data_IF_305324792441
#
_entry.id   IF_305324792441
#
_cell.length_a   1.000
_cell.length_b   1.000
_cell.length_c   1.000
_cell.angle_alpha   90.00
_cell.angle_beta   90.00
_cell.angle_gamma   90.00
#
_symmetry.space_group_name_H-M   'P 1'
#
loop_
_entity.id
_entity.type
_entity.pdbx_description
1 polymer ?
#
# COMPACT_ATOMS: atom_id res chain seq x y z
N UNK A 1 -34.44 1.50 -49.41
CA UNK A 1 -34.57 1.90 -47.87
C UNK A 1 -33.57 0.74 -46.89
N UNK A 2 -32.36 1.02 -46.91
CA UNK A 2 -31.83 -0.52 -46.54
C UNK A 2 -31.44 0.19 -44.43
N UNK A 3 -31.78 -1.00 -44.31
CA UNK A 3 -31.37 -1.00 -42.48
C UNK A 3 -29.84 -0.32 -41.91
N UNK A 4 -29.76 0.61 -41.25
CA UNK A 4 -28.57 1.09 -40.70
C UNK A 4 -28.71 -0.26 -39.47
N UNK A 5 -27.48 -1.50 -39.90
CA UNK A 5 -27.05 -1.77 -38.35
C UNK A 5 -26.32 -0.76 -37.50
N UNK A 6 -26.84 -0.86 -36.36
CA UNK A 6 -26.46 0.10 -35.35
C UNK A 6 -25.14 -1.53 -34.57
N UNK A 7 -23.94 -1.19 -34.88
CA UNK A 7 -22.90 -0.96 -34.31
C UNK A 7 -22.92 -1.38 -32.41
N UNK A 8 -23.55 -2.53 -32.08
CA UNK A 8 -23.54 -2.21 -30.75
C UNK A 8 -22.11 -2.27 -30.31
N UNK A 9 -21.30 -1.24 -29.21
CA UNK A 9 -19.90 -1.97 -28.97
C UNK A 9 -19.81 -1.98 -27.90
N UNK A 10 -19.53 -3.58 -28.32
CA UNK A 10 -19.43 -4.48 -26.67
C UNK A 10 -18.31 -4.19 -26.06
N UNK A 11 -18.53 -3.27 -24.87
CA UNK A 11 -17.52 -2.90 -23.83
C UNK A 11 -17.11 -4.68 -23.15
N UNK A 12 -16.31 -4.95 -23.85
CA UNK A 12 -15.51 -6.56 -23.41
C UNK A 12 -15.26 -6.22 -22.39
N UNK A 13 -15.75 -7.05 -21.44
CA UNK A 13 -16.08 -7.61 -19.93
C UNK A 13 -14.03 -7.26 -19.84
N UNK A 14 -13.38 -6.53 -19.07
CA UNK A 14 -11.94 -6.27 -18.38
C UNK A 14 -11.88 -7.68 -17.51
N UNK A 15 -11.69 -8.85 -17.51
CA UNK A 15 -11.07 -9.58 -16.74
C UNK A 15 -10.51 -9.07 -15.87
N UNK A 16 -11.13 -8.93 -14.64
CA UNK A 16 -11.02 -8.95 -13.44
C UNK A 16 -9.18 -9.02 -12.89
N UNK A 17 -8.12 -8.28 -12.92
CA UNK A 17 -7.31 -8.98 -12.32
C UNK A 17 -6.81 -8.84 -10.93
N UNK A 18 -7.29 -9.65 -10.33
CA UNK A 18 -7.26 -9.55 -9.01
C UNK A 18 -6.24 -9.59 -8.28
N UNK A 19 -5.41 -8.54 -7.64
CA UNK A 19 -4.30 -8.92 -7.00
C UNK A 19 -4.27 -9.01 -5.71
N UNK A 20 -3.29 -8.88 -4.78
CA UNK A 20 -3.52 -8.95 -3.09
C UNK A 20 -1.90 -8.61 -3.08
N UNK A 21 -2.44 -7.38 -2.50
CA UNK A 21 -1.13 -6.93 -1.45
C UNK A 21 -1.13 -6.90 -0.37
N UNK A 22 -0.28 -6.99 1.04
CA UNK A 22 -0.18 -7.31 2.18
C UNK A 22 1.18 -6.59 2.94
N UNK A 23 0.68 -5.98 3.55
CA UNK A 23 1.51 -4.75 4.86
C UNK A 23 1.50 -5.40 5.56
N UNK A 24 2.94 -6.12 6.32
CA UNK A 24 2.82 -6.58 7.85
C UNK A 24 3.65 -5.62 9.09
N UNK A 25 2.87 -4.97 9.84
CA UNK A 25 3.49 -3.78 10.67
C UNK A 25 2.97 -4.36 11.80
N UNK A 26 3.17 -5.89 11.97
CA UNK A 26 2.87 -5.98 13.60
C UNK A 26 4.03 -5.94 14.91
N UNK A 27 5.05 -5.91 14.22
CA UNK A 27 6.26 -5.18 15.58
C UNK A 27 6.19 -4.34 15.52
N UNK A 28 6.01 -2.51 15.01
CA UNK A 28 5.68 -1.18 14.93
C UNK A 28 4.45 -1.07 15.82
N UNK A 29 3.34 -1.96 15.79
CA UNK A 29 1.98 -1.96 16.35
C UNK A 29 1.84 -2.40 17.45
N UNK A 30 2.75 -3.63 18.00
CA UNK A 30 2.75 -3.91 19.08
C UNK A 30 3.55 -3.13 20.27
N UNK A 31 4.62 -2.30 19.82
CA UNK A 31 5.65 -1.10 20.61
C UNK A 31 4.58 0.02 20.64
N UNK A 32 3.08 0.17 19.64
CA UNK A 32 2.83 1.46 20.18
C UNK A 32 3.05 2.23 19.19
N UNK A 33 4.01 2.30 18.15
CA UNK A 33 4.75 3.45 17.53
C UNK A 33 3.63 3.63 16.31
N UNK A 34 3.26 2.75 15.58
CA UNK A 34 2.45 2.44 14.46
C UNK A 34 1.15 2.24 14.46
N UNK A 35 -0.03 3.14 14.31
CA UNK A 35 -1.52 3.36 14.21
C UNK A 35 -2.25 2.66 12.84
N UNK A 36 -2.45 1.79 13.25
CA UNK A 36 -3.14 0.77 11.97
C UNK A 36 -4.66 1.43 11.18
N UNK A 37 -5.02 1.85 12.45
CA UNK A 37 -6.30 2.53 12.15
C UNK A 37 -6.58 4.10 11.12
N UNK A 38 -5.16 4.62 11.80
CA UNK A 38 -4.80 5.66 10.97
C UNK A 38 -4.26 5.82 9.75
N UNK A 39 -3.47 4.79 9.34
CA UNK A 39 -2.91 3.92 8.50
C UNK A 39 -3.65 3.69 7.48
N UNK A 40 -5.04 2.66 7.64
CA UNK A 40 -6.08 2.25 6.81
C UNK A 40 -7.30 3.98 6.53
N UNK A 41 -7.05 4.77 7.03
CA UNK A 41 -7.86 5.53 6.79
C UNK A 41 -6.87 6.93 5.61
N UNK A 42 -5.63 6.45 6.21
CA UNK A 42 -4.99 7.25 5.06
C UNK A 42 -4.64 6.81 3.72
N UNK A 43 -4.72 5.23 3.65
CA UNK A 43 -4.91 4.35 2.17
C UNK A 43 -6.33 5.00 1.55
N UNK A 44 -7.56 5.05 2.39
CA UNK A 44 -8.24 5.16 1.68
C UNK A 44 -8.76 6.30 0.91
N UNK A 45 -8.12 7.91 1.70
CA UNK A 45 -7.80 8.94 1.10
C UNK A 45 -7.26 8.95 0.07
N UNK A 46 -5.85 8.22 0.13
CA UNK A 46 -4.54 8.57 -0.41
C UNK A 46 -4.39 7.91 -1.72
N UNK A 47 -5.15 6.65 -1.66
CA UNK A 47 -5.56 5.46 -2.98
C UNK A 47 -6.14 6.28 -4.18
N UNK A 48 -5.25 6.47 -5.46
CA UNK A 48 -6.13 6.75 -6.78
C UNK A 48 -6.25 5.93 -7.45
N UNK A 49 -7.56 5.85 -8.31
CA UNK A 49 -8.36 5.25 -9.36
C UNK A 49 -8.43 6.30 -9.91
N UNK A 50 -7.81 5.75 -11.55
CA UNK A 50 -8.34 6.35 -12.17
C UNK A 50 -7.71 8.02 -12.39
N UNK A 51 -6.83 8.40 -11.48
CA UNK A 51 -5.77 9.58 -11.25
C UNK A 51 -6.59 10.36 -10.26
N UNK A 52 -7.76 10.18 -9.22
CA UNK A 52 -8.79 10.81 -8.54
C UNK A 52 -8.77 9.90 -6.95
N UNK A 53 -8.91 10.71 -6.16
CA UNK A 53 -8.51 9.97 -4.90
C UNK A 53 -9.94 9.85 -4.27
N UNK A 54 -10.81 8.93 -3.43
CA UNK A 54 -12.05 8.86 -2.92
C UNK A 54 -12.97 7.90 -4.05
N UNK A 55 -12.62 7.64 -5.31
CA UNK A 55 -12.93 6.61 -6.27
C UNK A 55 -12.74 5.04 -6.32
N UNK A 56 -12.97 4.42 -4.80
CA UNK A 56 -12.44 2.92 -4.56
C UNK A 56 -13.35 1.99 -4.76
N UNK A 57 -14.53 2.85 -4.91
CA UNK A 57 -15.70 1.60 -5.42
C UNK A 57 -15.39 0.09 -5.07
N UNK A 58 -15.46 -0.89 -5.95
CA UNK A 58 -15.55 -2.09 -5.83
C UNK A 58 -14.15 -2.22 -6.64
N UNK A 59 -13.00 -1.51 -7.06
CA UNK A 59 -12.06 -2.06 -7.60
C UNK A 59 -10.98 -2.08 -6.62
N UNK A 60 -11.04 -1.57 -5.42
CA UNK A 60 -9.84 -1.49 -4.32
C UNK A 60 -10.98 -1.41 -2.85
N UNK A 61 -10.71 -2.92 -2.30
CA UNK A 61 -10.58 -3.04 -0.90
C UNK A 61 -9.39 -2.96 -0.06
N UNK A 62 -9.71 -2.50 0.94
CA UNK A 62 -8.81 -2.18 2.17
C UNK A 62 -9.18 -3.04 3.40
N UNK A 63 -8.59 -3.91 4.01
CA UNK A 63 -8.77 -4.39 5.23
C UNK A 63 -7.82 -4.54 6.30
N UNK A 64 -7.89 -4.63 7.71
CA UNK A 64 -7.16 -5.24 8.45
C UNK A 64 -7.27 -6.09 8.59
N UNK A 65 -6.07 -6.85 8.42
CA UNK A 65 -6.32 -8.38 9.23
C UNK A 65 -5.61 -8.14 10.58
N UNK A 66 -6.26 -9.15 11.67
CA UNK A 66 -5.64 -9.44 12.65
C UNK A 66 -3.87 -9.25 13.09
N UNK A 67 -3.30 -9.02 13.93
CA UNK A 67 -1.82 -8.72 14.15
C UNK A 67 -1.34 -7.69 13.69
N UNK A 68 -1.75 -6.53 13.44
CA UNK A 68 -1.27 -5.25 12.83
C UNK A 68 -0.68 -5.66 11.33
N UNK A 69 -1.61 -6.48 10.42
CA UNK A 69 -1.25 -6.74 8.99
C UNK A 69 -2.65 -5.72 8.30
N UNK A 70 -2.09 -5.18 7.26
CA UNK A 70 -3.14 -4.83 6.49
C UNK A 70 -3.14 -5.34 4.84
N UNK A 71 -4.05 -5.71 4.47
CA UNK A 71 -4.44 -6.46 3.83
C UNK A 71 -5.35 -5.49 2.56
N UNK A 72 -4.71 -5.19 1.11
CA UNK A 72 -5.33 -4.50 0.00
C UNK A 72 -5.54 -5.75 -0.77
N UNK A 73 -6.77 -5.87 -1.95
CA UNK A 73 -7.22 -6.49 -2.57
C UNK A 73 -7.58 -5.48 -3.88
N UNK A 74 -6.93 -5.57 -5.01
CA UNK A 74 -7.22 -4.87 -6.29
C UNK A 74 -7.82 -5.56 -7.15
N UNK A 75 -9.06 -4.99 -8.03
CA UNK A 75 -9.17 -5.60 -9.17
C UNK A 75 -8.54 -4.97 -10.55
N UNK A 76 -7.94 -3.70 -10.50
CA UNK A 76 -7.77 -3.10 -11.51
C UNK A 76 -5.79 -3.17 -11.56
N UNK A 77 -5.48 -2.71 -12.49
CA UNK A 77 -3.98 -3.15 -12.64
C UNK A 77 -3.30 -1.86 -11.27
N UNK A 78 -3.10 -2.34 -10.30
CA UNK A 78 -2.69 -1.69 -9.21
C UNK A 78 -0.98 -2.56 -8.97
N UNK A 79 -0.20 -1.75 -8.19
CA UNK A 79 1.41 -1.81 -8.40
C UNK A 79 1.73 -1.47 -6.63
N UNK A 80 2.65 -2.85 -6.63
CA UNK A 80 3.27 -2.64 -5.16
C UNK A 80 4.40 -1.28 -4.82
N UNK A 81 4.96 -1.10 -6.10
CA UNK A 81 5.98 0.54 -6.04
C UNK A 81 4.53 1.86 -5.33
N UNK A 82 3.18 1.53 -5.94
CA UNK A 82 2.65 2.63 -5.39
C UNK A 82 2.23 3.08 -4.13
N UNK A 83 2.07 1.25 -3.44
CA UNK A 83 2.01 0.89 -2.10
C UNK A 83 2.81 1.23 -1.29
N UNK A 84 4.36 0.84 -1.80
CA UNK A 84 5.36 1.48 -1.04
C UNK A 84 5.80 2.67 -0.84
N UNK A 85 5.50 3.50 -2.19
CA UNK A 85 5.40 5.21 -2.10
C UNK A 85 4.36 5.39 -0.86
N UNK A 86 2.83 5.02 -0.70
CA UNK A 86 2.05 5.84 0.34
C UNK A 86 2.29 5.41 1.76
N UNK A 87 2.69 4.13 1.98
CA UNK A 87 3.96 3.97 3.52
C UNK A 87 4.92 4.60 3.39
N UNK A 88 5.30 4.94 2.73
CA UNK A 88 6.61 6.02 2.72
C UNK A 88 5.81 7.23 3.01
N UNK A 89 5.17 7.69 2.05
CA UNK A 89 4.26 9.00 2.33
C UNK A 89 4.11 8.89 4.21
N UNK A 90 3.02 8.26 4.52
CA UNK A 90 2.93 8.15 5.60
C UNK A 90 3.42 7.86 6.54
N UNK A 91 4.59 7.63 6.79
CA UNK A 91 5.75 7.26 7.69
C UNK A 91 6.29 8.78 7.92
N UNK A 92 6.62 9.51 7.12
CA UNK A 92 7.36 10.85 6.46
C UNK A 92 6.30 12.03 7.23
N UNK A 93 4.83 11.49 7.29
CA UNK A 93 3.52 12.73 8.07
C UNK A 93 3.64 12.33 9.40
N UNK A 94 4.09 11.16 9.59
CA UNK A 94 4.38 10.43 11.41
C UNK A 94 5.27 10.55 12.03
N UNK A 95 6.63 11.20 10.99
CA UNK A 95 7.97 11.59 11.48
C UNK A 95 8.57 10.08 11.93
N UNK A 96 8.31 9.03 11.58
CA UNK A 96 8.29 8.09 11.62
C UNK A 96 10.00 7.29 10.90
N UNK A 97 10.28 7.85 10.25
CA UNK A 97 10.94 7.39 8.92
C UNK A 97 12.55 7.00 9.17
N UNK A 98 12.85 7.61 10.34
CA UNK A 98 14.45 7.80 11.20
C UNK A 98 13.97 6.17 11.70
N UNK A 99 12.77 5.85 12.19
CA UNK A 99 13.41 4.32 12.61
C UNK A 99 12.92 3.19 12.35
N UNK A 100 11.69 3.52 10.94
CA UNK A 100 11.04 2.44 10.13
C UNK A 100 11.50 2.25 8.90
N UNK A 101 11.41 1.60 7.68
CA UNK A 101 11.51 1.33 6.66
C UNK A 101 10.95 -0.01 6.03
N UNK A 102 9.90 0.51 4.88
CA UNK A 102 9.28 -0.40 4.17
C UNK A 102 10.08 -1.69 3.32
N UNK A 103 9.94 -2.45 3.47
CA UNK A 103 10.91 -3.68 2.93
C UNK A 103 9.74 -4.13 1.63
N UNK A 104 10.23 -5.28 0.78
CA UNK A 104 9.34 -5.93 0.36
C UNK A 104 10.06 -7.48 1.09
N UNK A 105 9.20 -8.07 1.12
CA UNK A 105 9.78 -9.89 1.45
C UNK A 105 9.34 -10.60 0.56
N UNK A 106 8.59 -10.77 0.12
CA UNK A 106 7.84 -11.03 -1.17
C UNK A 106 7.26 -10.56 -2.35
N UNK A 107 7.03 -10.89 -3.56
CA UNK A 107 5.74 -9.93 -4.73
C UNK A 107 4.48 -10.05 -3.85
N UNK A 108 4.30 -8.91 -3.40
CA UNK A 108 3.16 -8.45 -2.88
C UNK A 108 2.88 -8.36 -1.43
N UNK A 109 4.09 -9.02 -0.73
CA UNK A 109 4.28 -8.47 0.60
C UNK A 109 5.33 -7.24 0.81
N UNK A 110 4.85 -6.57 1.81
CA UNK A 110 5.70 -5.49 2.38
C UNK A 110 5.65 -5.65 3.82
N UNK A 111 6.34 -5.46 4.70
CA UNK A 111 6.93 -5.51 6.12
C UNK A 111 7.51 -4.44 6.57
N UNK A 112 7.35 -3.55 7.66
CA UNK A 112 7.67 -2.45 7.73
C UNK A 112 8.71 -3.22 9.20
N UNK A 113 10.08 -2.87 9.08
CA UNK A 113 10.99 -3.22 9.95
C UNK A 113 11.87 -2.02 10.61
N UNK A 114 12.68 -2.29 11.26
CA UNK A 114 12.82 -1.19 12.20
C UNK A 114 14.77 -1.31 11.41
N UNK A 115 15.15 0.11 11.22
CA UNK A 115 16.71 -0.03 11.40
C UNK A 115 17.49 -0.15 12.45
N UNK A 116 18.61 -1.37 12.46
CA UNK A 116 19.20 -1.63 13.09
C UNK A 116 20.15 -0.71 13.69
N UNK A 117 19.94 0.15 15.20
CA UNK A 117 20.76 1.13 15.34
C UNK A 117 21.45 0.40 16.35
N UNK A 118 22.58 -0.57 15.83
CA UNK A 118 23.45 -1.18 16.18
C UNK A 118 24.17 -0.82 15.39
N UNK A 119 24.50 0.65 16.57
CA UNK A 119 26.53 1.19 17.09
C UNK A 119 26.64 2.16 15.32
N UNK A 120 26.35 3.28 15.56
CA UNK A 120 27.12 4.52 15.00
C UNK A 120 27.77 4.83 16.23
N UNK A 121 28.57 3.73 17.22
CA UNK A 121 29.46 4.41 18.28
C UNK A 121 30.40 3.64 18.01
N UNK A 122 31.30 3.60 17.19
CA UNK A 122 32.63 3.09 16.79
C UNK A 122 33.54 3.18 15.64
N UNK A 123 32.99 3.78 14.97
CA UNK A 123 34.26 4.26 13.94
C UNK A 123 34.45 6.03 13.96
N UNK A 124 34.63 6.64 14.55
CA UNK A 124 35.66 8.10 14.14
C UNK A 124 36.92 8.31 15.47
N UNK A 125 37.39 7.34 15.75
CA UNK A 125 39.12 7.46 16.23
C UNK A 125 39.72 6.60 14.73
N UNK A 126 39.94 7.57 14.51
CA UNK A 126 41.38 7.27 13.60
C UNK A 126 41.04 8.42 11.92
N UNK A 127 41.60 9.39 11.91
CA UNK A 127 42.38 10.19 11.27
C UNK A 127 41.08 11.08 9.85
#
# INVERSE_FOLDING_TARGET
MAPVQARSSKKAAKTKVTKKYIINASQPVSDKIFDLSAFEKFLHDRIKVEGRTNNLGDDVAISQVGDGKIEIVTHIPFSGRYLKYLTKKFLKKQQLRDWLRVVSTSKGVYELRFFNVVNDEGDDDDE
#
